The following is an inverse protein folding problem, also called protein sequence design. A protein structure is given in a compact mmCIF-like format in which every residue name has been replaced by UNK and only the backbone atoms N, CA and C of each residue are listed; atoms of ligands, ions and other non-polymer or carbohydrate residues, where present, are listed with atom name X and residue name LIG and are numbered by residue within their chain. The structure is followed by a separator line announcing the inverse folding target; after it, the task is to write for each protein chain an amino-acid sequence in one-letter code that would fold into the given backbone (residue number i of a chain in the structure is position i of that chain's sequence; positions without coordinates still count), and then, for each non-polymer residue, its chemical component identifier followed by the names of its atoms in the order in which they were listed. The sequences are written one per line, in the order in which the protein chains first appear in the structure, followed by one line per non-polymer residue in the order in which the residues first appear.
data_IF_855047316670
#
_entry.id   IF_855047316670
#
_cell.length_a   1.000
_cell.length_b   1.000
_cell.length_c   1.000
_cell.angle_alpha   90.00
_cell.angle_beta   90.00
_cell.angle_gamma   90.00
#
_symmetry.space_group_name_H-M   'P 1'
#
loop_
_entity.id
_entity.type
_entity.pdbx_description
1 polymer ?
#
# COMPACT_ATOMS: atom_id res chain seq x y z
N UNK A 1 9.45 -6.34 22.23
CA UNK A 1 8.27 -5.92 22.30
C UNK A 1 8.06 -5.44 20.46
N UNK A 2 7.33 -5.64 19.71
CA UNK A 2 7.40 -5.86 18.51
C UNK A 2 7.24 -3.95 18.34
N UNK A 3 7.73 -3.26 17.73
CA UNK A 3 8.21 -1.74 17.11
C UNK A 3 6.84 -1.12 16.54
N UNK A 4 5.67 -0.84 17.12
CA UNK A 4 4.86 -0.47 16.45
C UNK A 4 5.12 0.61 15.08
N UNK A 5 4.17 0.82 14.59
CA UNK A 5 4.34 1.69 12.97
C UNK A 5 4.66 3.19 13.37
N UNK A 6 4.49 3.12 14.35
CA UNK A 6 3.99 4.99 14.84
C UNK A 6 5.30 5.31 15.66
N UNK A 7 5.72 4.13 16.45
CA UNK A 7 7.16 4.42 16.87
C UNK A 7 8.15 4.54 15.87
N UNK A 8 8.11 3.60 15.28
CA UNK A 8 9.01 3.48 13.40
C UNK A 8 8.71 4.88 12.67
N UNK A 9 7.80 5.07 12.89
CA UNK A 9 7.60 6.78 12.12
C UNK A 9 8.32 7.60 12.58
N UNK A 10 8.11 7.96 14.08
CA UNK A 10 8.82 8.52 14.94
C UNK A 10 10.21 8.98 15.22
N UNK A 11 10.60 7.57 15.06
CA UNK A 11 12.34 7.59 14.81
C UNK A 11 13.03 7.98 13.14
N UNK A 12 12.06 7.63 11.88
CA UNK A 12 12.15 7.62 10.99
C UNK A 12 11.29 9.11 10.22
N UNK A 13 11.29 10.39 10.89
CA UNK A 13 10.67 11.18 10.18
C UNK A 13 10.56 11.56 8.69
N UNK A 14 11.54 11.01 8.20
CA UNK A 14 11.72 10.90 6.59
C UNK A 14 11.16 10.09 6.06
N UNK A 15 10.02 10.16 5.02
CA UNK A 15 8.90 9.30 4.68
C UNK A 15 9.92 8.50 3.74
N UNK A 16 10.84 8.68 2.74
CA UNK A 16 11.35 7.46 1.91
C UNK A 16 12.10 6.66 3.15
N UNK A 17 12.72 7.18 3.81
CA UNK A 17 13.22 6.51 4.78
C UNK A 17 12.27 4.98 5.97
N UNK A 18 11.45 5.77 6.69
CA UNK A 18 10.48 4.85 7.48
C UNK A 18 9.78 4.27 6.04
N UNK A 19 9.34 4.30 5.28
CA UNK A 19 9.18 3.38 4.09
C UNK A 19 9.83 2.25 3.43
N UNK A 20 11.22 2.62 3.67
CA UNK A 20 12.17 1.85 3.59
C UNK A 20 12.30 0.48 5.14
N UNK A 21 12.02 0.94 5.92
CA UNK A 21 12.28 0.59 6.91
C UNK A 21 10.40 -0.36 7.38
N UNK A 22 9.53 0.39 6.87
CA UNK A 22 8.43 -0.52 6.68
C UNK A 22 8.28 -1.47 5.93
N UNK A 23 9.40 -1.83 4.57
CA UNK A 23 9.39 -3.08 3.90
C UNK A 23 10.28 -4.18 4.43
N UNK A 24 11.45 -3.41 5.33
CA UNK A 24 11.96 -4.66 5.71
C UNK A 24 10.61 -5.70 7.22
N UNK A 25 9.90 -4.58 7.14
CA UNK A 25 8.98 -5.78 8.01
C UNK A 25 8.31 -6.75 7.56
N UNK A 26 8.39 -6.62 5.66
CA UNK A 26 7.67 -7.70 4.89
C UNK A 26 5.92 -8.19 5.00
N UNK A 27 5.44 -6.89 5.91
CA UNK A 27 4.21 -6.98 5.93
C UNK A 27 3.68 -7.19 7.80
N UNK A 28 4.65 -8.30 8.07
CA UNK A 28 4.82 -8.76 9.73
C UNK A 28 4.78 -7.27 11.02
N UNK A 29 3.67 -6.48 10.61
CA UNK A 29 3.54 -5.94 11.18
C UNK A 29 1.69 -5.45 11.62
N UNK A 30 1.00 -4.80 12.82
CA UNK A 30 0.09 -4.75 13.37
C UNK A 30 -0.57 -3.54 12.37
N UNK A 31 -1.68 -3.57 11.94
CA UNK A 31 -2.31 -2.35 11.08
C UNK A 31 -3.81 -2.45 11.72
N UNK A 32 -4.19 -1.88 12.35
CA UNK A 32 -5.40 -2.37 13.27
C UNK A 32 -5.83 -0.69 13.11
N UNK A 33 -7.42 -0.35 13.46
CA UNK A 33 -7.25 0.70 13.58
C UNK A 33 -6.76 1.83 14.81
N UNK A 34 -6.79 0.98 15.89
CA UNK A 34 -5.99 1.54 16.61
C UNK A 34 -4.50 2.42 16.15
N UNK A 35 -3.78 1.31 15.72
CA UNK A 35 -2.54 1.29 15.13
C UNK A 35 -2.46 2.40 13.96
N UNK A 36 -3.51 2.53 13.04
CA UNK A 36 -3.69 3.46 12.12
C UNK A 36 -3.87 4.86 13.33
N UNK A 37 -4.64 5.21 13.79
CA UNK A 37 -4.85 6.30 14.73
C UNK A 37 -4.07 6.58 15.18
N UNK A 38 -2.89 5.63 15.99
CA UNK A 38 -1.24 6.21 16.82
C UNK A 38 -0.73 6.33 15.70
N UNK A 39 -0.47 6.06 14.37
CA UNK A 39 0.36 6.28 13.25
C UNK A 39 -0.11 7.71 12.84
N UNK A 40 -1.21 8.14 12.21
CA UNK A 40 -2.13 9.15 12.06
C UNK A 40 -1.82 10.12 13.35
N UNK A 41 -1.32 9.97 14.68
CA UNK A 41 -1.21 11.05 15.64
C UNK A 41 0.44 11.14 15.46
N UNK A 42 1.24 10.21 15.46
CA UNK A 42 2.85 10.38 14.85
C UNK A 42 3.08 11.48 13.64
N UNK A 43 2.04 11.14 12.82
CA UNK A 43 2.43 12.55 11.70
C UNK A 43 1.91 13.42 12.01
N UNK A 44 0.90 13.73 12.57
CA UNK A 44 -0.20 15.01 13.11
C UNK A 44 1.12 15.84 13.51
N UNK A 45 1.67 14.97 15.01
CA UNK A 45 2.67 15.94 15.83
C UNK A 45 4.13 16.51 15.09
N UNK A 46 4.50 15.98 13.84
CA UNK A 46 5.15 16.57 12.85
C UNK A 46 4.40 17.45 11.78
N UNK A 47 3.42 17.16 11.68
CA UNK A 47 2.73 17.82 10.29
C UNK A 47 1.42 18.73 11.03
N UNK A 48 1.32 19.38 11.79
CA UNK A 48 0.30 19.90 12.91
C UNK A 48 -1.13 20.39 12.09
N UNK A 49 -1.65 20.12 12.15
CA UNK A 49 -2.85 20.43 11.48
C UNK A 49 -3.07 21.98 11.01
N UNK A 50 -3.21 22.86 10.27
CA UNK A 50 -3.86 24.50 9.95
C UNK A 50 -5.00 24.19 8.95
N UNK A 51 -6.36 24.38 9.72
CA UNK A 51 -7.36 24.57 9.68
C UNK A 51 -7.87 25.70 8.08
N UNK A 52 -7.19 26.73 8.38
CA UNK A 52 -7.15 28.23 7.48
C UNK A 52 -6.09 27.84 6.04
N UNK A 53 -5.08 27.70 5.96
CA UNK A 53 -3.97 27.17 4.71
C UNK A 53 -3.81 25.87 5.09
N UNK A 54 -4.59 24.51 4.31
CA UNK A 54 -3.81 23.36 4.23
C UNK A 54 -2.75 23.27 3.62
N UNK A 55 -1.86 22.88 4.03
CA UNK A 55 -0.19 23.02 2.87
C UNK A 55 -0.68 21.26 2.04
N UNK A 56 -0.67 21.78 0.64
CA UNK A 56 -0.89 20.17 -0.09
C UNK A 56 0.39 19.36 0.08
N UNK A 57 1.62 20.15 0.21
CA UNK A 57 2.49 18.87 0.27
C UNK A 57 2.13 17.91 1.57
N UNK A 58 1.98 18.36 2.70
CA UNK A 58 1.95 17.78 3.80
C UNK A 58 0.57 16.89 3.28
N UNK A 59 -0.53 17.14 3.10
CA UNK A 59 -1.73 16.17 2.54
C UNK A 59 -0.71 14.99 1.72
N UNK A 60 -0.16 15.55 0.80
CA UNK A 60 0.17 14.48 -0.36
C UNK A 60 1.39 13.24 0.56
N UNK A 61 2.17 13.82 1.47
CA UNK A 61 2.82 13.53 2.09
C UNK A 61 2.11 12.70 3.71
N UNK A 62 1.11 12.35 4.01
CA UNK A 62 0.23 11.69 4.77
C UNK A 62 -0.74 10.52 3.76
N UNK A 63 -0.60 10.96 2.33
CA UNK A 63 -1.51 9.72 2.05
C UNK A 63 -0.44 9.23 1.17
N UNK A 64 1.26 9.16 1.05
CA UNK A 64 2.43 8.29 0.44
C UNK A 64 2.83 7.51 1.98
N UNK A 65 2.55 8.32 3.15
CA UNK A 65 2.57 7.44 4.37
C UNK A 65 1.41 6.51 4.24
N UNK A 66 0.17 6.87 4.59
CA UNK A 66 -0.89 5.71 4.32
C UNK A 66 -0.64 4.71 3.41
N UNK A 67 -0.38 5.22 2.34
CA UNK A 67 -0.06 3.93 0.92
C UNK A 67 0.79 3.19 0.83
N UNK A 68 1.60 3.48 1.54
CA UNK A 68 3.57 2.44 1.97
C UNK A 68 2.62 1.47 3.01
N UNK A 69 1.97 1.97 3.89
CA UNK A 69 1.58 1.14 4.94
C UNK A 69 0.62 -0.18 4.97
N UNK A 70 -0.28 0.41 3.57
CA UNK A 70 -1.66 -0.21 3.56
C UNK A 70 -0.93 -1.62 2.35
N UNK A 71 -0.01 -0.87 1.53
CA UNK A 71 0.50 -1.62 0.70
C UNK A 71 1.48 -2.82 0.82
N UNK A 72 2.55 -2.59 1.77
CA UNK A 72 2.96 -3.68 2.37
C UNK A 72 2.93 -4.13 2.98
N UNK A 73 1.72 -4.05 4.21
CA UNK A 73 0.22 -4.72 4.21
C UNK A 73 -0.05 -6.13 3.60
N UNK A 74 -1.06 -5.51 2.63
CA UNK A 74 -1.34 -6.49 1.59
C UNK A 74 -0.67 -7.36 1.03
N UNK A 75 0.77 -6.82 0.86
CA UNK A 75 1.98 -7.72 0.13
C UNK A 75 1.90 -8.95 1.42
N UNK A 76 2.10 -9.16 2.42
CA UNK A 76 1.76 -9.85 3.18
C UNK A 76 1.92 -11.22 3.06
N UNK A 77 3.13 -11.98 2.77
CA UNK A 77 2.83 -14.05 2.66
C UNK A 77 2.59 -14.03 1.20
N UNK A 78 3.42 -12.67 -0.18
CA UNK A 78 3.23 -12.90 -1.27
C UNK A 78 4.83 -13.63 -1.21
N UNK A 79 4.86 -14.51 -2.07
CA UNK A 79 6.58 -14.50 -2.75
C UNK A 79 7.42 -12.84 -2.83
N UNK A 80 8.39 -12.79 -2.63
CA UNK A 80 8.79 -11.79 -2.90
C UNK A 80 9.03 -11.06 -4.09
N UNK A 81 9.38 -12.05 -5.61
CA UNK A 81 9.74 -11.68 -6.84
C UNK A 81 7.93 -10.73 -7.20
N UNK A 82 6.95 -11.66 -6.67
CA UNK A 82 5.90 -11.06 -6.72
C UNK A 82 5.38 -9.28 -5.92
N UNK A 83 5.58 -9.50 -4.52
CA UNK A 83 5.73 -8.09 -4.11
C UNK A 83 6.86 -7.33 -4.78
N UNK A 84 7.69 -7.32 -5.26
CA UNK A 84 8.50 -6.56 -6.41
C UNK A 84 8.02 -5.88 -7.54
N UNK A 85 7.41 -6.88 -8.08
CA UNK A 85 6.19 -6.39 -9.52
C UNK A 85 4.94 -5.43 -9.00
N UNK A 86 4.50 -5.93 -7.55
CA UNK A 86 3.43 -5.50 -7.24
C UNK A 86 3.81 -4.05 -6.94
N UNK A 87 4.60 -3.43 -5.89
CA UNK A 87 5.77 -2.92 -5.50
C UNK A 87 5.71 -1.52 -6.53
N UNK A 88 6.43 -2.35 -8.20
CA UNK A 88 6.32 -1.17 -8.70
C UNK A 88 5.80 -0.77 -9.73
N UNK A 89 4.36 -1.63 -10.21
CA UNK A 89 3.04 -1.79 -10.52
C UNK A 89 2.54 -0.52 -9.50
N UNK A 90 2.38 -0.55 -8.33
CA UNK A 90 2.20 0.93 -7.81
C UNK A 90 2.50 2.02 -7.72
N UNK A 91 4.09 2.23 -7.78
CA UNK A 91 4.78 2.97 -7.79
C UNK A 91 4.86 3.97 -9.40
N UNK A 92 4.58 3.21 -10.30
CA UNK A 92 4.83 3.54 -12.21
C UNK A 92 3.89 2.42 -12.76
N UNK A 93 1.96 2.78 -12.42
CA UNK A 93 1.63 2.58 -13.07
C UNK A 93 1.46 2.55 -14.59
N UNK A 94 1.92 3.41 -15.43
CA UNK A 94 2.54 3.86 -16.76
C UNK A 94 3.58 2.43 -16.91
N UNK A 95 3.93 1.39 -16.25
CA UNK A 95 5.13 0.97 -16.50
C UNK A 95 4.21 -0.45 -16.49
N UNK A 96 2.92 -0.87 -16.06
CA UNK A 96 2.51 -2.48 -15.89
C UNK A 96 2.40 -3.06 -16.99
N UNK A 97 2.48 -2.55 -18.13
CA UNK A 97 2.07 -3.36 -19.50
C UNK A 97 3.09 -3.97 -19.67
N UNK A 98 4.74 -3.05 -19.88
CA UNK A 98 5.71 -3.89 -19.12
C UNK A 98 6.15 -4.74 -18.38
N UNK A 99 6.28 -4.18 -17.38
CA UNK A 99 6.07 -5.05 -16.08
C UNK A 99 5.41 -6.57 -15.90
N UNK A 100 3.92 -6.54 -16.78
CA UNK A 100 3.35 -7.64 -17.29
C UNK A 100 4.13 -8.24 -18.02
N UNK A 101 4.54 -8.02 -19.13
CA UNK A 101 5.70 -8.49 -19.99
C UNK A 101 6.71 -9.36 -19.26
N UNK A 102 7.36 -9.12 -19.24
CA UNK A 102 8.74 -9.16 -18.20
C UNK A 102 8.38 -10.07 -17.18
N UNK A 103 7.51 -10.14 -16.52
CA UNK A 103 6.77 -11.23 -15.18
C UNK A 103 6.41 -12.44 -15.79
N UNK A 104 5.76 -12.41 -16.88
CA UNK A 104 4.96 -13.96 -18.07
C UNK A 104 6.02 -14.16 -18.31
N UNK A 105 7.41 -13.88 -18.56
CA UNK A 105 8.87 -15.17 -19.13
C UNK A 105 9.56 -15.78 -17.74
N UNK A 106 8.67 -14.99 -16.82
CA UNK A 106 9.34 -15.94 -15.53
C UNK A 106 8.59 -17.15 -15.30
N UNK A 107 9.35 -17.72 -14.14
CA UNK A 107 8.63 -19.37 -13.83
C UNK A 107 8.13 -18.94 -12.76
N UNK A 108 7.57 -17.84 -12.01
CA UNK A 108 6.79 -16.96 -11.32
C UNK A 108 5.25 -16.86 -11.71
N UNK A 109 5.19 -16.88 -13.54
CA UNK A 109 4.08 -16.71 -14.25
C UNK A 109 2.81 -16.87 -13.59
N UNK A 110 2.45 -18.02 -13.56
CA UNK A 110 1.53 -18.60 -13.05
C UNK A 110 0.95 -17.93 -11.55
N UNK A 111 1.68 -18.06 -10.63
CA UNK A 111 1.70 -17.39 -9.68
C UNK A 111 0.91 -15.77 -8.98
N UNK A 112 1.20 -15.24 -10.16
CA UNK A 112 0.49 -13.57 -10.60
C UNK A 112 -0.85 -13.26 -9.84
N UNK A 113 -1.93 -14.12 -10.98
CA UNK A 113 -3.24 -13.78 -10.39
C UNK A 113 -3.21 -14.27 -9.24
N UNK A 114 -3.43 -15.84 -8.57
CA UNK A 114 -3.97 -15.74 -7.42
C UNK A 114 -3.01 -15.37 -6.39
N UNK A 115 -2.03 -14.36 -6.73
CA UNK A 115 -1.08 -13.66 -5.49
C UNK A 115 -2.13 -11.92 -5.52
N UNK A 116 -2.56 -11.78 -6.91
CA UNK A 116 -3.27 -10.51 -7.50
C UNK A 116 -4.86 -10.88 -6.95
N UNK A 117 -5.21 -11.75 -6.49
CA UNK A 117 -6.40 -12.02 -5.67
C UNK A 117 -6.36 -11.79 -4.63
N UNK A 118 -5.25 -12.57 -3.52
CA UNK A 118 -4.82 -12.41 -2.49
C UNK A 118 -4.74 -10.62 -2.00
N UNK A 119 -4.02 -9.96 -2.59
CA UNK A 119 -3.57 -8.98 -2.69
C UNK A 119 -5.14 -7.91 -2.77
N UNK A 120 -6.13 -8.15 -3.73
CA UNK A 120 -7.20 -7.53 -4.22
C UNK A 120 -8.28 -7.71 -2.54
N UNK A 121 -7.92 -8.67 -2.25
CA UNK A 121 -8.82 -9.24 -0.78
C UNK A 121 -8.39 -8.61 0.20
N UNK A 122 -7.39 -8.65 0.38
CA UNK A 122 -6.36 -8.06 1.45
C UNK A 122 -6.18 -6.45 1.35
N UNK A 123 -6.74 -5.50 0.64
CA UNK A 123 -7.08 -3.93 0.27
C UNK A 123 -8.58 -3.81 0.32
N UNK A 124 -9.56 -5.00 0.33
CA UNK A 124 -10.70 -4.90 0.65
C UNK A 124 -10.76 -4.76 2.31
N UNK A 125 -10.04 -5.67 2.87
CA UNK A 125 -10.14 -5.81 4.41
C UNK A 125 -9.44 -4.78 5.31
N UNK A 126 -8.40 -3.88 4.44
CA UNK A 126 -7.61 -2.73 4.75
C UNK A 126 -8.71 -1.36 4.69
N UNK A 127 -9.89 -1.60 3.72
CA UNK A 127 -10.56 -0.36 2.89
C UNK A 127 -11.66 -0.76 4.23
N UNK A 128 -12.56 -1.45 4.78
CA UNK A 128 -12.89 -2.14 5.86
C UNK A 128 -12.69 -1.40 6.97
N UNK A 129 -10.99 -2.06 7.80
CA UNK A 129 -10.42 -1.35 8.77
C UNK A 129 -10.21 0.48 8.73
N UNK A 130 -10.10 0.57 7.89
CA UNK A 130 -10.48 2.37 7.61
C UNK A 130 -11.57 2.99 7.38
N UNK A 131 -12.70 2.55 7.16
CA UNK A 131 -13.74 2.48 7.34
C UNK A 131 -14.75 2.82 8.48
N UNK A 132 -13.94 2.34 9.94
CA UNK A 132 -14.17 1.99 11.33
C UNK A 132 -13.39 2.73 11.62
N UNK A 133 -12.41 3.66 11.44
CA UNK A 133 -11.94 4.95 11.80
C UNK A 133 -12.59 5.60 12.50
N UNK A 134 -12.69 7.03 13.54
CA UNK A 134 -13.30 7.90 13.92
C UNK A 134 -13.41 8.87 12.22
N UNK A 135 -14.17 9.74 12.69
CA UNK A 135 -14.27 10.69 11.59
C UNK A 135 -13.01 12.15 11.90
N UNK A 136 -12.41 12.35 11.12
CA UNK A 136 -11.04 13.26 11.11
C UNK A 136 -10.36 13.15 10.30
N UNK A 137 -9.18 13.89 10.26
CA UNK A 137 -8.00 14.22 9.42
C UNK A 137 -6.96 12.79 9.00
N UNK A 138 -7.10 12.36 10.36
CA UNK A 138 -6.25 10.57 10.44
C UNK A 138 -7.00 9.85 9.47
N UNK A 139 -8.32 9.70 9.38
CA UNK A 139 -8.97 8.92 8.33
C UNK A 139 -9.13 9.40 6.98
N UNK A 140 -8.76 11.19 6.37
CA UNK A 140 -8.92 11.11 5.58
C UNK A 140 -7.77 10.93 5.28
N UNK A 141 -6.61 10.47 5.57
CA UNK A 141 -5.04 10.00 5.00
C UNK A 141 -4.85 8.83 4.48
N UNK A 142 -5.41 8.02 6.11
CA UNK A 142 -5.33 6.50 4.86
C UNK A 142 -6.76 6.60 3.67
N UNK A 143 -7.69 7.20 3.62
CA UNK A 143 -8.81 6.91 2.28
C UNK A 143 -8.38 7.58 1.39
N UNK A 144 -7.19 8.89 1.60
CA UNK A 144 -6.73 8.99 0.17
C UNK A 144 -5.81 8.27 -0.50
N UNK A 145 -4.20 7.66 0.87
CA UNK A 145 -3.98 6.52 0.63
C UNK A 145 -4.26 4.99 -0.30
N UNK A 146 -5.39 4.78 0.15
CA UNK A 146 -5.94 3.77 -0.40
C UNK A 146 -6.75 3.75 -1.36
N UNK A 147 -7.40 5.35 -1.50
CA UNK A 147 -7.67 5.38 -3.34
C UNK A 147 -7.00 4.84 -4.34
N UNK A 148 -5.80 5.87 -3.96
CA UNK A 148 -4.17 5.48 -5.18
C UNK A 148 -3.89 4.22 -5.39
N UNK A 149 -4.43 3.31 -4.35
CA UNK A 149 -3.82 1.67 -4.84
C UNK A 149 -5.49 1.30 -5.45
N UNK A 150 -6.36 2.04 -5.53
CA UNK A 150 -7.72 0.98 -5.85
C UNK A 150 -7.62 1.53 -7.42
N UNK A 151 -6.64 2.45 -8.02
CA UNK A 151 -6.91 2.90 -9.26
C UNK A 151 -5.73 2.25 -9.52
N UNK A 152 -4.66 1.85 -9.00
CA UNK A 152 -3.81 0.82 -9.58
C UNK A 152 -4.29 -0.42 -9.98
N UNK A 153 -4.84 -0.75 -9.08
CA UNK A 153 -5.79 -2.07 -8.56
C UNK A 153 -6.76 -2.01 -10.07
N UNK A 154 -6.97 -1.60 -10.54
CA UNK A 154 -8.42 -1.37 -12.00
C UNK A 154 -7.44 -1.77 -12.54
N UNK A 155 -6.22 -1.26 -13.20
CA UNK A 155 -5.37 -1.07 -13.84
C UNK A 155 -4.97 -2.46 -14.07
N UNK A 156 -4.10 -3.20 -13.14
CA UNK A 156 -3.63 -4.74 -13.18
C UNK A 156 -4.85 -5.45 -13.32
N UNK A 157 -5.89 -5.57 -12.99
CA UNK A 157 -7.08 -6.12 -13.29
C UNK A 157 -7.60 -6.37 -14.33
N UNK A 158 -7.76 -5.42 -15.33
CA UNK A 158 -8.04 -5.36 -16.89
C UNK A 158 -6.55 -5.77 -17.46
N UNK A 159 -5.13 -6.23 -16.98
CA UNK A 159 -4.05 -6.73 -17.64
C UNK A 159 -4.19 -8.14 -17.12
N UNK A 160 -4.66 -8.57 -16.04
CA UNK A 160 -4.84 -9.88 -15.95
C UNK A 160 -5.96 -10.61 -16.25
N UNK A 161 -6.59 -10.14 -16.25
CA UNK A 161 -7.93 -10.94 -16.51
C UNK A 161 -8.11 -10.80 -17.98
N UNK A 162 -7.02 -10.38 -19.26
CA UNK A 162 -6.99 -10.60 -20.18
C UNK A 162 -6.89 -12.11 -21.18
N UNK A 163 -7.32 -12.42 -21.75
CA UNK A 163 -7.24 -14.19 -22.27
C UNK A 163 -6.01 -15.13 -22.60
N UNK A 164 -5.14 -13.91 -22.77
CA UNK A 164 -3.50 -14.43 -23.04
C UNK A 164 -2.75 -14.54 -21.73
N UNK A 165 -3.50 -14.11 -20.30
CA UNK A 165 -2.82 -14.65 -19.24
C UNK A 165 -3.42 -15.57 -18.62
N UNK A 166 -4.65 -16.32 -18.48
CA UNK A 166 -5.43 -17.35 -18.47
C UNK A 166 -5.24 -18.23 -19.38
N UNK A 167 -4.61 -18.17 -20.57
CA UNK A 167 -3.76 -19.74 -21.15
C UNK A 167 -2.24 -20.21 -20.74
N UNK A 168 -2.19 -19.01 -19.90
CA UNK A 168 -0.35 -19.86 -19.09
C UNK A 168 -1.24 -20.53 -17.76
N UNK A 169 -2.27 -20.64 -17.68
CA UNK A 169 -2.56 -21.57 -15.91
C UNK A 169 -3.17 -23.20 -16.65
N UNK A 170 -2.63 -23.05 -17.54
CA UNK A 170 -3.14 -24.57 -18.48
C UNK A 170 -2.03 -25.65 -18.34
#
# INVERSE_FOLDING_TARGET
MALSLADLFRQNSDLDVFCQEVRKLRGNFNLTSSEMEALGQAYFELYPEKYVQRDLAEVRLGYQLARCCLLEKALAGLPDRVKDFFRQAFDQPESIARLMEDFRRSEEAGLLASSFDRLQASLDQLKTTIDELPKGMIKERFLGGISTLYNTRYLLNIFISQPGFKSLQG
#
